data_IF_847795003009
#
_entry.id   IF_847795003009
#
_cell.length_a   1.000
_cell.length_b   1.000
_cell.length_c   1.000
_cell.angle_alpha   90.00
_cell.angle_beta   90.00
_cell.angle_gamma   90.00
#
_symmetry.space_group_name_H-M   'P 1'
#
loop_
_entity.id
_entity.type
_entity.pdbx_description
1 polymer ?
#
# COMPACT_ATOMS: atom_id res chain seq x y z
N UNK A 1 -11.83 9.17 -8.16
CA UNK A 1 -11.38 7.70 -8.11
C UNK A 1 -10.63 7.34 -6.49
N UNK A 2 -10.45 5.94 -6.07
CA UNK A 2 -9.60 6.13 -5.12
C UNK A 2 -8.50 5.46 -5.43
N UNK A 3 -7.40 5.95 -6.40
CA UNK A 3 -6.34 5.62 -6.97
C UNK A 3 -5.51 6.60 -8.10
N UNK A 4 -4.42 6.61 -7.37
CA UNK A 4 -3.84 8.21 -7.59
C UNK A 4 -2.23 7.88 -7.78
N UNK A 5 -1.47 8.15 -8.65
CA UNK A 5 -0.30 7.98 -9.07
C UNK A 5 0.67 8.95 -9.16
N UNK A 6 1.77 8.54 -8.33
CA UNK A 6 2.64 10.14 -8.36
C UNK A 6 4.47 9.77 -8.95
N UNK A 7 4.82 10.49 -9.86
CA UNK A 7 6.08 10.14 -10.42
C UNK A 7 6.90 11.48 -9.82
N UNK A 8 6.82 12.19 -9.65
CA UNK A 8 7.20 13.83 -8.88
C UNK A 8 7.35 13.76 -7.02
N UNK A 9 7.88 14.25 -6.64
CA UNK A 9 8.12 14.85 -5.48
C UNK A 9 6.97 15.80 -4.81
N UNK A 10 7.03 16.26 -5.54
CA UNK A 10 5.95 17.76 -5.00
C UNK A 10 4.44 17.29 -5.24
N UNK A 11 3.91 16.50 -6.44
CA UNK A 11 2.90 15.99 -6.77
C UNK A 11 2.45 14.61 -5.76
N UNK A 12 3.58 14.17 -5.24
CA UNK A 12 3.32 12.98 -3.81
C UNK A 12 2.94 13.63 -2.65
N UNK A 13 3.77 14.80 -2.80
CA UNK A 13 3.54 15.34 -1.07
C UNK A 13 2.58 16.12 -1.23
N UNK A 14 2.12 16.76 -1.99
CA UNK A 14 0.55 17.74 -2.09
C UNK A 14 -0.90 17.04 -1.97
N UNK A 15 -0.77 15.81 -3.30
CA UNK A 15 -1.41 14.51 -3.37
C UNK A 15 -1.48 13.72 -1.86
N UNK A 16 -0.53 12.92 -1.42
CA UNK A 16 -0.92 12.08 -0.25
C UNK A 16 -1.12 13.05 0.71
N UNK A 17 -1.21 14.28 1.44
CA UNK A 17 -1.49 15.01 2.03
C UNK A 17 -3.13 14.81 2.17
N UNK A 18 -3.57 14.75 0.86
CA UNK A 18 -4.79 15.37 0.94
C UNK A 18 -5.75 13.61 1.12
N UNK A 19 -5.00 12.82 0.42
CA UNK A 19 -5.75 11.33 0.14
C UNK A 19 -5.68 10.61 2.00
N UNK A 20 -4.62 11.30 2.56
CA UNK A 20 -4.53 10.62 3.89
C UNK A 20 -5.49 11.55 4.94
N UNK A 21 -5.57 12.60 4.78
CA UNK A 21 -6.76 13.02 5.40
C UNK A 21 -7.90 12.94 5.45
N UNK A 22 -8.10 12.05 4.23
CA UNK A 22 -9.69 11.81 4.35
C UNK A 22 -9.87 10.38 4.81
N UNK A 23 -9.11 9.51 4.24
CA UNK A 23 -8.91 8.08 4.82
C UNK A 23 -7.62 7.39 4.36
N UNK A 24 -7.68 5.91 4.91
CA UNK A 24 -6.78 5.37 5.23
C UNK A 24 -6.28 4.46 3.64
N UNK A 25 -4.57 4.72 4.10
CA UNK A 25 -4.18 4.60 2.27
C UNK A 25 -3.50 3.05 2.28
N UNK A 26 -2.74 3.20 1.19
CA UNK A 26 -1.74 2.21 0.86
C UNK A 26 -1.04 2.67 -0.30
N UNK A 27 0.58 2.60 0.09
CA UNK A 27 1.26 3.39 -0.98
C UNK A 27 2.06 2.20 -1.21
N UNK A 28 2.34 2.37 -2.64
CA UNK A 28 3.04 0.54 -3.26
C UNK A 28 4.25 1.49 -4.18
N UNK A 29 5.00 1.13 -4.47
CA UNK A 29 6.34 1.12 -4.89
C UNK A 29 5.88 0.48 -6.37
N UNK A 30 6.77 1.39 -7.28
CA UNK A 30 6.67 0.36 -8.41
C UNK A 30 7.81 -0.28 -9.00
N UNK A 31 8.65 -0.47 -7.94
CA UNK A 31 9.98 -1.38 -8.42
C UNK A 31 10.32 -2.41 -7.51
N UNK A 32 8.89 -2.92 -6.62
CA UNK A 32 9.00 -3.75 -5.12
C UNK A 32 8.70 -5.11 -5.91
N UNK A 33 9.07 -6.21 -4.64
CA UNK A 33 8.32 -7.70 -5.14
C UNK A 33 7.78 -8.35 -3.74
N UNK A 34 6.86 -8.89 -3.49
CA UNK A 34 7.10 -9.54 -2.14
C UNK A 34 6.15 -8.58 -1.27
N UNK A 35 5.30 -7.89 -1.55
CA UNK A 35 5.07 -7.09 -0.69
C UNK A 35 6.13 -5.85 0.00
N UNK A 36 7.18 -5.75 -0.28
CA UNK A 36 8.29 -4.58 0.10
C UNK A 36 7.92 -3.30 -0.73
N UNK A 37 8.22 -2.23 0.02
CA UNK A 37 7.33 -1.17 0.12
C UNK A 37 5.86 -0.87 -0.24
N UNK A 38 5.47 -1.89 0.05
CA UNK A 38 3.48 -1.66 0.13
C UNK A 38 3.30 -1.14 1.38
N UNK A 39 2.92 -0.35 2.06
CA UNK A 39 2.56 0.28 3.03
C UNK A 39 1.27 0.58 3.50
N UNK A 40 0.47 0.15 4.30
CA UNK A 40 -0.31 0.46 4.60
C UNK A 40 -0.71 1.32 5.80
N UNK A 41 -0.96 3.05 6.17
CA UNK A 41 -1.21 3.52 6.07
C UNK A 41 -2.18 4.28 6.91
N UNK A 42 -2.71 4.82 8.59
CA UNK A 42 -3.71 5.40 8.82
C UNK A 42 -3.17 6.57 9.69
N UNK A 43 -3.75 7.92 9.97
CA UNK A 43 -3.49 8.60 10.83
C UNK A 43 -3.83 8.09 12.54
N UNK A 44 -3.03 7.88 13.42
CA UNK A 44 -2.63 7.77 14.58
C UNK A 44 -3.84 8.13 15.06
N UNK A 45 -4.47 9.79 15.01
CA UNK A 45 -5.25 10.28 15.38
C UNK A 45 -6.85 10.22 15.13
N UNK A 46 -6.77 9.27 13.83
CA UNK A 46 -8.36 9.02 13.53
C UNK A 46 -8.87 10.06 12.73
N UNK A 47 -8.72 11.00 12.77
CA UNK A 47 -9.29 12.37 12.44
C UNK A 47 -9.08 12.45 11.20
N UNK A 48 -9.94 11.87 10.54
CA UNK A 48 -10.45 12.18 8.87
C UNK A 48 -11.34 12.87 8.45
N UNK A 49 -11.43 13.51 7.89
CA UNK A 49 -12.16 14.48 6.99
C UNK A 49 -13.20 13.84 6.71
N UNK A 50 -14.37 14.33 6.41
CA UNK A 50 -15.84 14.00 5.74
C UNK A 50 -15.73 14.12 4.33
N UNK A 51 -15.34 14.87 3.83
CA UNK A 51 -15.34 14.93 2.18
C UNK A 51 -13.43 15.46 1.64
N UNK A 52 -13.63 14.28 0.93
CA UNK A 52 -12.18 14.65 -0.12
C UNK A 52 -11.87 16.04 -0.75
N UNK A 53 -10.74 16.73 0.07
CA UNK A 53 -10.30 17.88 -0.12
C UNK A 53 -10.84 18.59 0.71
N UNK A 54 -11.47 18.47 1.56
CA UNK A 54 -11.68 19.13 2.83
C UNK A 54 -10.61 20.13 3.73
N UNK A 55 -9.73 19.12 3.87
CA UNK A 55 -8.11 19.67 4.38
C UNK A 55 -7.19 18.79 3.61
N UNK A 56 -6.02 19.13 3.86
CA UNK A 56 -4.74 18.49 3.87
C UNK A 56 -4.28 17.86 5.29
N UNK A 57 -3.04 16.79 5.26
CA UNK A 57 -2.74 16.50 6.87
C UNK A 57 -1.51 17.49 6.49
N UNK A 58 -1.13 17.76 7.84
CA UNK A 58 -0.01 18.61 8.10
C UNK A 58 1.39 17.99 8.37
N UNK A 59 2.46 18.29 8.38
CA UNK A 59 3.50 17.76 8.55
C UNK A 59 3.92 16.92 9.53
N UNK A 60 3.31 17.43 10.67
CA UNK A 60 3.55 16.52 11.78
C UNK A 60 2.79 15.91 12.59
N UNK A 61 1.65 15.41 11.34
CA UNK A 61 0.81 14.38 11.70
C UNK A 61 0.85 12.92 12.01
N UNK A 62 0.97 12.07 13.10
CA UNK A 62 1.78 10.94 13.21
C UNK A 62 0.64 9.85 12.60
N UNK A 63 1.55 9.09 11.50
CA UNK A 63 1.14 8.35 11.03
C UNK A 63 1.30 6.59 11.87
N UNK A 64 0.11 5.55 11.92
CA UNK A 64 0.37 4.39 12.14
C UNK A 64 0.30 3.45 10.65
N UNK A 65 2.08 2.93 10.91
CA UNK A 65 2.27 2.28 9.23
C UNK A 65 2.50 0.98 9.39
N UNK A 66 2.21 -0.16 8.30
CA UNK A 66 2.74 -1.38 8.48
C UNK A 66 2.62 -2.20 7.32
N UNK A 67 4.24 -2.69 6.88
CA UNK A 67 4.98 -2.53 5.66
C UNK A 67 4.44 -4.31 5.31
N UNK A 68 3.80 -4.62 4.08
CA UNK A 68 3.05 -5.86 3.97
C UNK A 68 3.90 -7.04 4.00
N UNK A 69 5.34 -6.94 3.62
CA UNK A 69 5.82 -7.92 3.39
C UNK A 69 6.25 -8.70 4.39
N UNK A 70 6.14 -8.49 6.23
CA UNK A 70 6.39 -9.01 7.04
C UNK A 70 5.43 -8.56 8.10
N UNK A 71 4.68 -7.83 7.79
CA UNK A 71 3.59 -6.96 9.15
C UNK A 71 4.54 -6.48 10.21
N UNK A 72 5.75 -6.21 9.94
CA UNK A 72 5.97 -5.25 11.22
C UNK A 72 5.46 -3.72 11.09
N UNK A 73 4.83 -2.90 12.31
CA UNK A 73 4.65 -1.59 12.53
C UNK A 73 5.69 -0.41 12.11
N UNK A 74 5.62 0.44 12.03
CA UNK A 74 6.24 1.73 12.05
C UNK A 74 5.62 2.94 12.70
N UNK A 75 5.86 3.89 13.23
CA UNK A 75 5.52 4.97 13.47
C UNK A 75 5.94 6.18 12.75
N UNK A 76 5.44 6.90 12.17
CA UNK A 76 6.42 8.55 11.28
C UNK A 76 5.66 9.54 11.02
N UNK A 77 6.29 10.64 11.43
CA UNK A 77 5.17 11.93 10.59
C UNK A 77 4.81 11.55 9.05
N UNK A 78 3.71 12.34 8.40
CA UNK A 78 3.70 12.67 7.65
C UNK A 78 5.03 13.21 6.74
N UNK A 79 5.86 14.13 7.17
CA UNK A 79 7.22 14.88 6.70
C UNK A 79 8.26 13.69 6.78
N UNK A 80 8.34 12.43 7.47
CA UNK A 80 9.18 11.84 7.40
C UNK A 80 8.71 10.74 6.53
N UNK A 81 7.65 10.30 6.50
CA UNK A 81 7.11 9.38 5.13
C UNK A 81 7.59 9.80 3.74
N UNK A 82 7.28 11.63 3.61
CA UNK A 82 7.52 11.82 2.59
C UNK A 82 9.08 11.82 2.11
N UNK A 83 9.57 12.19 3.14
CA UNK A 83 11.09 12.31 2.98
C UNK A 83 11.92 10.94 2.91
N UNK A 84 11.49 9.92 3.47
CA UNK A 84 11.72 8.58 2.73
C UNK A 84 11.13 8.20 1.27
N UNK A 85 10.42 8.37 1.21
CA UNK A 85 9.71 8.12 -0.32
C UNK A 85 10.31 8.82 -1.07
N UNK A 86 10.83 9.67 -1.06
CA UNK A 86 11.63 11.25 -2.09
C UNK A 86 13.18 10.62 -1.68
N UNK A 87 13.45 10.72 -0.82
CA UNK A 87 15.09 11.06 -0.57
C UNK A 87 15.89 9.88 0.17
N UNK A 88 15.19 8.80 0.72
CA UNK A 88 15.36 7.43 1.58
C UNK A 88 15.45 7.82 2.84
N UNK A 89 16.77 7.10 3.31
CA UNK A 89 17.37 7.43 4.73
C UNK A 89 18.24 9.06 5.01
N UNK A 90 17.39 10.00 5.44
CA UNK A 90 18.25 10.90 5.55
C UNK A 90 18.45 11.41 6.81
N UNK A 91 18.58 12.36 7.58
CA UNK A 91 18.28 12.69 8.97
C UNK A 91 17.21 13.49 8.87
N UNK A 92 16.37 13.85 7.85
CA UNK A 92 14.89 14.30 8.30
C UNK A 92 13.94 13.18 7.94
N UNK A 93 14.10 11.79 7.67
CA UNK A 93 13.23 11.10 7.31
C UNK A 93 12.72 10.02 8.62
N UNK A 94 13.40 10.20 10.25
CA UNK A 94 12.95 9.31 11.12
C UNK A 94 14.32 8.38 11.13
N UNK A 95 14.07 7.77 11.96
CA UNK A 95 14.40 6.19 12.15
C UNK A 95 13.72 5.51 11.88
N UNK A 96 13.78 4.33 10.47
CA UNK A 96 12.86 3.30 10.20
C UNK A 96 13.88 2.05 10.52
N UNK A 97 12.98 0.81 10.86
CA UNK A 97 13.16 -0.41 11.03
C UNK A 97 12.86 -1.28 9.77
N UNK A 98 12.29 -1.02 8.94
CA UNK A 98 11.69 -1.47 7.46
C UNK A 98 13.17 -1.83 6.96
N UNK A 99 13.81 -3.12 6.34
CA UNK A 99 14.92 -3.12 5.36
C UNK A 99 15.22 -1.99 3.92
N UNK A 100 13.63 -1.62 3.74
CA UNK A 100 13.41 -1.04 2.39
C UNK A 100 14.42 0.45 2.30
N UNK A 101 14.89 1.24 1.54
CA UNK A 101 15.44 1.86 1.16
C UNK A 101 14.77 3.39 0.90
N UNK A 102 13.88 3.34 0.61
CA UNK A 102 13.25 4.48 0.39
C UNK A 102 13.45 4.75 -1.43
N UNK A 103 13.28 6.40 -1.96
CA UNK A 103 13.85 6.68 -2.60
C UNK A 103 12.91 5.70 -3.75
N UNK A 104 11.42 6.22 -3.68
CA UNK A 104 10.61 5.22 -4.52
C UNK A 104 10.75 5.90 -6.33
N UNK A 105 10.32 7.23 -6.26
CA UNK A 105 10.44 8.34 -7.05
C UNK A 105 11.92 8.13 -7.43
N UNK A 106 12.58 7.84 -7.56
CA UNK A 106 13.99 7.86 -7.78
C UNK A 106 14.33 7.74 -9.41
N UNK A 107 14.65 8.89 -9.91
CA UNK A 107 14.58 8.65 -11.90
C UNK A 107 13.88 9.26 -12.49
N UNK A 108 12.42 9.53 -12.07
CA UNK A 108 11.04 10.10 -12.22
C UNK A 108 10.53 8.52 -13.26
N UNK A 109 9.41 9.19 -13.83
CA UNK A 109 8.56 8.15 -14.88
C UNK A 109 9.70 7.46 -15.80
N UNK A 110 10.38 8.20 -16.52
CA UNK A 110 11.38 7.33 -17.29
C UNK A 110 12.10 6.52 -17.03
N UNK A 111 12.56 6.24 -15.79
CA UNK A 111 13.23 4.93 -15.07
C UNK A 111 12.24 3.90 -14.64
N UNK A 112 10.59 4.49 -14.12
CA UNK A 112 10.23 3.55 -13.16
C UNK A 112 10.20 4.37 -11.68
N UNK A 113 10.73 5.39 -11.75
CA UNK A 113 10.26 6.11 -10.04
C UNK A 113 8.67 6.53 -9.54
N UNK A 114 7.77 5.89 -9.19
CA UNK A 114 6.25 5.96 -9.53
C UNK A 114 5.96 5.68 -7.70
N UNK A 115 5.13 6.11 -6.94
CA UNK A 115 4.12 5.49 -6.22
C UNK A 115 2.88 5.73 -6.60
N UNK A 116 2.16 4.64 -6.18
CA UNK A 116 0.57 4.74 -6.61
C UNK A 116 -0.03 4.38 -4.87
N UNK A 117 -0.29 5.20 -4.91
CA UNK A 117 -1.77 5.64 -3.90
C UNK A 117 -3.22 5.37 -3.88
N UNK A 118 -3.09 4.24 -2.58
CA UNK A 118 -5.10 3.41 -3.12
C UNK A 118 -5.66 3.62 -1.67
N UNK A 119 -7.06 3.49 -1.99
CA UNK A 119 -7.50 3.46 -0.59
C UNK A 119 -7.33 2.27 -0.32
N UNK A 120 -7.40 2.02 1.33
CA UNK A 120 -6.81 0.64 1.66
C UNK A 120 -8.22 0.16 1.80
N UNK A 121 -8.22 -1.36 1.71
CA UNK A 121 -9.78 -1.69 1.39
C UNK A 121 -9.76 -2.95 2.57
N UNK A 122 -10.57 -2.19 3.90
CA UNK A 122 -10.77 -2.94 5.31
C UNK A 122 -11.16 -4.35 5.07
N UNK A 123 -11.57 -5.11 4.13
CA UNK A 123 -12.75 -6.56 3.88
C UNK A 123 -11.17 -7.38 3.07
N UNK A 124 -10.18 -6.99 2.96
CA UNK A 124 -8.72 -7.82 2.90
C UNK A 124 -8.62 -8.90 3.61
N UNK A 125 -9.12 -8.65 5.15
CA UNK A 125 -9.00 -9.83 6.01
C UNK A 125 -9.91 -11.03 5.94
N UNK A 126 -10.89 -10.82 4.54
CA UNK A 126 -11.95 -11.84 4.26
C UNK A 126 -10.95 -12.60 2.93
N UNK A 127 -9.56 -12.14 2.11
CA UNK A 127 -8.30 -12.95 1.58
C UNK A 127 -9.02 -11.39 0.09
N UNK A 128 -7.83 -12.34 -0.22
CA UNK A 128 -8.09 -12.11 -2.46
C UNK A 128 -7.98 -13.11 -3.39
N UNK A 129 -8.52 -12.60 -4.01
CA UNK A 129 -8.58 -13.40 -4.82
C UNK A 129 -7.59 -12.67 -5.98
N UNK A 130 -6.60 -13.87 -6.17
CA UNK A 130 -5.98 -14.30 -7.48
C UNK A 130 -6.37 -15.28 -8.93
N UNK A 131 -6.61 -14.66 -10.22
CA UNK A 131 -7.12 -14.98 -11.03
C UNK A 131 -5.70 -15.34 -11.40
N UNK A 132 -5.31 -16.58 -12.15
CA UNK A 132 -3.90 -17.04 -13.25
C UNK A 132 -4.32 -17.44 -14.27
N UNK A 133 -4.11 -16.37 -15.70
CA UNK A 133 -4.45 -16.37 -17.06
C UNK A 133 -3.34 -16.88 -17.63
N UNK A 134 -3.33 -17.67 -19.13
CA UNK A 134 -2.55 -17.61 -19.93
C UNK A 134 -3.05 -17.10 -21.45
N UNK A 135 -2.93 -15.51 -21.67
CA UNK A 135 -3.55 -15.13 -22.75
C UNK A 135 -4.68 -14.84 -22.02
N UNK A 136 -5.49 -15.32 -22.88
CA UNK A 136 -7.49 -14.72 -22.67
C UNK A 136 -8.11 -16.26 -21.42
N UNK A 137 -7.43 -17.48 -21.56
CA UNK A 137 -7.84 -18.82 -20.38
C UNK A 137 -7.80 -18.56 -19.24
N UNK A 138 -8.39 -18.53 -18.52
CA UNK A 138 -8.22 -18.59 -16.78
C UNK A 138 -7.48 -20.22 -16.36
N UNK A 139 -6.89 -20.04 -15.92
CA UNK A 139 -5.91 -21.34 -15.65
C UNK A 139 -6.11 -22.01 -14.18
N UNK A 140 -6.41 -20.89 -13.35
CA UNK A 140 -6.56 -21.65 -11.82
C UNK A 140 -7.14 -19.96 -11.03
N UNK A 141 -7.67 -20.20 -9.71
CA UNK A 141 -7.93 -19.46 -9.01
C UNK A 141 -6.86 -19.90 -7.75
N UNK A 142 -6.16 -18.60 -7.06
CA UNK A 142 -5.70 -18.88 -5.61
C UNK A 142 -6.65 -18.05 -4.64
N UNK A 143 -7.31 -18.13 -3.53
CA UNK A 143 -7.62 -17.31 -2.72
C UNK A 143 -6.47 -17.35 -1.37
N UNK A 144 -6.35 -15.98 -1.21
CA UNK A 144 -5.48 -15.76 -0.16
C UNK A 144 -5.94 -15.08 1.19
N UNK A 145 -5.93 -15.65 2.06
CA UNK A 145 -6.29 -14.93 3.28
C UNK A 145 -5.26 -14.73 4.49
N UNK A 146 -5.25 -13.38 4.74
CA UNK A 146 -4.21 -13.16 5.91
C UNK A 146 -4.54 -13.83 7.01
N UNK A 147 -3.56 -14.49 8.04
CA UNK A 147 -3.56 -14.86 9.50
C UNK A 147 -4.22 -14.08 9.99
N UNK A 148 -4.84 -14.68 11.07
CA UNK A 148 -5.81 -14.04 12.03
C UNK A 148 -5.15 -12.81 12.57
N UNK A 149 -5.97 -11.77 12.48
CA UNK A 149 -5.61 -10.20 13.14
C UNK A 149 -4.75 -10.04 12.13
N UNK A 150 -4.50 -9.79 10.79
CA UNK A 150 -3.21 -10.08 9.65
C UNK A 150 -3.78 -8.80 8.80
N UNK A 151 -3.36 -8.16 7.97
CA UNK A 151 -4.07 -7.57 7.11
C UNK A 151 -3.00 -7.59 5.77
N UNK A 152 -2.33 -8.63 5.44
CA UNK A 152 -1.60 -8.67 4.45
C UNK A 152 -1.25 -10.00 4.01
N UNK A 153 -1.98 -10.52 2.79
CA UNK A 153 -1.79 -11.59 2.24
C UNK A 153 -0.81 -12.23 1.33
N UNK A 154 0.17 -11.49 1.83
CA UNK A 154 1.74 -11.75 0.84
C UNK A 154 2.16 -13.35 2.31
N UNK A 155 3.04 -13.58 0.72
CA UNK A 155 3.51 -15.16 1.05
C UNK A 155 4.80 -14.71 2.78
N UNK A 156 4.86 -15.64 3.44
CA UNK A 156 5.64 -15.43 4.65
C UNK A 156 5.44 -14.89 5.97
N UNK A 157 3.88 -13.76 5.44
CA UNK A 157 3.06 -13.40 6.56
C UNK A 157 2.21 -14.23 7.95
N UNK A 158 2.44 -15.70 7.15
CA UNK A 158 1.63 -16.53 7.64
C UNK A 158 0.15 -17.31 7.05
N UNK A 159 -0.16 -16.50 5.73
CA UNK A 159 -1.22 -16.42 4.92
C UNK A 159 -1.63 -17.51 4.36
N UNK A 160 -2.75 -18.07 4.23
CA UNK A 160 -3.66 -19.09 4.32
C UNK A 160 -3.72 -19.17 2.82
N UNK A 161 -3.40 -19.97 1.58
CA UNK A 161 -3.96 -20.40 0.14
C UNK A 161 -4.70 -21.31 0.49
N UNK A 162 -5.65 -21.08 -0.77
CA UNK A 162 -6.38 -21.84 -1.16
C UNK A 162 -6.45 -22.29 -2.52
N UNK A 163 -6.20 -23.26 -3.06
CA UNK A 163 -5.92 -23.29 -4.88
C UNK A 163 -7.23 -23.97 -5.69
N UNK A 164 -7.90 -22.96 -6.53
CA UNK A 164 -9.09 -23.75 -7.23
C UNK A 164 -8.92 -23.96 -8.48
N UNK A 165 -9.60 -24.58 -9.41
CA UNK A 165 -9.61 -24.99 -10.55
C UNK A 165 -10.35 -23.76 -11.70
N UNK A 166 -10.31 -23.67 -12.47
CA UNK A 166 -11.14 -22.25 -13.43
C UNK A 166 -12.40 -22.75 -13.61
N UNK A 167 -12.81 -23.57 -13.34
CA UNK A 167 -14.71 -23.93 -13.63
C UNK A 167 -14.96 -23.59 -11.83
N UNK A 168 -14.02 -23.30 -11.08
CA UNK A 168 -15.21 -23.02 -9.86
C UNK A 168 -15.89 -22.53 -9.52
N UNK A 169 -16.88 -22.90 -9.12
CA UNK A 169 -18.42 -22.47 -9.14
C UNK A 169 -18.69 -21.28 -8.69
N UNK A 170 -17.88 -20.96 -7.18
CA UNK A 170 -17.94 -20.27 -5.85
C UNK A 170 -17.81 -18.64 -6.72
N UNK A 171 -16.43 -19.03 -7.60
CA UNK A 171 -16.43 -17.84 -8.19
C UNK A 171 -16.82 -17.36 -9.38
N UNK A 172 -17.57 -18.15 -10.13
CA UNK A 172 -18.31 -17.77 -11.42
C UNK A 172 -18.81 -16.98 -11.73
N UNK A 173 -19.40 -15.78 -10.40
CA UNK A 173 -19.39 -14.68 -11.00
C UNK A 173 -18.56 -13.44 -10.40
N UNK A 174 -17.82 -13.73 -10.76
CA UNK A 174 -16.32 -12.75 -10.64
C UNK A 174 -15.77 -12.66 -12.43
N UNK A 175 -15.63 -13.48 -12.80
CA UNK A 175 -15.42 -13.75 -13.98
C UNK A 175 -16.06 -12.99 -15.38
#
# INVERSE_FOLDING_TARGET
>A
EDTLAYYTAEDFAAGFKKTMAFQPRVLKQNRGSSGEGIWIIKLKAGNYCSSFGERSCTDDEVLDMMEANDNHAEQHTVAELIEFCVNGRTSKSGTWTSKGVGKYLEGGKAAGGQLVDQRFCPRIVEGELRYNCVGDALVGIIHKKPAAGGISAVGGTGSIYTFYGPDEVKFKNLT
#
